data_IF_630985545041
#
_entry.id   IF_630985545041
#
_cell.length_a   1.000
_cell.length_b   1.000
_cell.length_c   1.000
_cell.angle_alpha   90.00
_cell.angle_beta   90.00
_cell.angle_gamma   90.00
#
_symmetry.space_group_name_H-M   'P 1'
#
loop_
_entity.id
_entity.type
_entity.pdbx_description
1 polymer ?
2 non-polymer ?
3 non-polymer ?
4 water ?
#
# COMPACT_ATOMS: atom_id res chain seq x y z
N UNK A 9 30.78 9.58 1.25
CA UNK A 9 30.42 10.10 -0.08
C UNK A 9 29.54 9.12 -0.94
N UNK A 10 28.85 9.65 -2.01
CA UNK A 10 28.04 8.84 -2.94
C UNK A 10 28.95 8.19 -4.01
N UNK A 11 28.61 6.96 -4.51
CA UNK A 11 29.46 6.28 -5.51
C UNK A 11 29.53 7.01 -6.83
N UNK A 12 30.67 6.86 -7.53
CA UNK A 12 30.98 7.44 -8.83
C UNK A 12 29.85 7.19 -9.87
N UNK A 13 29.36 5.92 -9.98
CA UNK A 13 28.28 5.49 -10.89
C UNK A 13 26.98 6.28 -10.72
N UNK A 14 26.58 6.48 -9.45
CA UNK A 14 25.38 7.22 -9.13
C UNK A 14 25.59 8.68 -9.44
N UNK A 15 26.77 9.22 -9.06
CA UNK A 15 27.20 10.60 -9.30
C UNK A 15 27.25 10.90 -10.80
N UNK A 16 27.54 9.86 -11.61
CA UNK A 16 27.64 9.97 -13.06
C UNK A 16 26.29 10.22 -13.79
N UNK A 17 25.19 9.75 -13.21
CA UNK A 17 23.85 9.86 -13.81
C UNK A 17 22.93 10.86 -13.11
N UNK A 18 23.21 11.08 -11.82
CA UNK A 18 22.41 11.91 -10.94
C UNK A 18 23.19 12.95 -10.17
N UNK A 19 22.52 14.11 -9.97
CA UNK A 19 22.99 15.23 -9.15
C UNK A 19 22.20 15.18 -7.86
N UNK A 20 22.85 14.77 -6.76
CA UNK A 20 22.27 14.66 -5.43
C UNK A 20 21.93 16.02 -4.80
N UNK A 21 20.78 16.08 -4.11
CA UNK A 21 20.26 17.30 -3.50
C UNK A 21 19.69 17.06 -2.08
N UNK A 22 18.89 18.05 -1.57
CA UNK A 22 18.21 18.09 -0.27
C UNK A 22 17.47 16.79 0.09
N UNK A 23 17.57 16.37 1.36
CA UNK A 23 16.93 15.17 1.93
C UNK A 23 15.39 15.29 1.96
N UNK A 24 14.68 14.15 1.82
CA UNK A 24 13.21 14.10 1.83
C UNK A 24 12.65 13.42 3.10
N UNK A 25 13.44 12.53 3.72
CA UNK A 25 13.07 11.81 4.94
C UNK A 25 14.24 11.17 5.63
N UNK A 31 17.18 6.52 4.79
CA UNK A 31 17.13 7.90 4.30
C UNK A 31 16.71 8.01 2.81
N UNK A 32 15.93 9.08 2.46
CA UNK A 32 15.47 9.33 1.08
C UNK A 32 15.84 10.77 0.63
N UNK A 33 16.57 10.89 -0.50
CA UNK A 33 17.04 12.19 -0.99
C UNK A 33 16.62 12.50 -2.41
N UNK A 34 16.26 13.77 -2.65
CA UNK A 34 15.90 14.27 -3.96
C UNK A 34 17.19 14.36 -4.79
N UNK A 35 17.12 13.91 -6.05
CA UNK A 35 18.25 14.00 -6.95
C UNK A 35 17.74 14.48 -8.30
N UNK A 36 18.66 14.83 -9.20
CA UNK A 36 18.32 15.29 -10.54
C UNK A 36 18.95 14.40 -11.56
N UNK A 37 18.14 13.80 -12.45
CA UNK A 37 18.66 12.97 -13.53
C UNK A 37 19.35 13.90 -14.53
N UNK A 38 20.67 13.73 -14.71
CA UNK A 38 21.51 14.56 -15.58
C UNK A 38 21.00 14.65 -17.00
N UNK A 39 20.56 13.51 -17.58
CA UNK A 39 20.07 13.44 -18.96
C UNK A 39 18.84 14.32 -19.13
N UNK A 40 17.86 14.16 -18.24
CA UNK A 40 16.55 14.78 -18.34
C UNK A 40 16.33 16.10 -17.62
N UNK A 41 17.14 16.37 -16.58
CA UNK A 41 17.06 17.50 -15.64
C UNK A 41 15.80 17.43 -14.81
N UNK A 42 15.23 16.23 -14.75
CA UNK A 42 14.01 15.99 -14.00
C UNK A 42 14.38 15.54 -12.61
N UNK A 43 13.48 15.77 -11.66
CA UNK A 43 13.69 15.42 -10.27
C UNK A 43 13.37 13.95 -10.08
N UNK A 44 14.13 13.28 -9.22
CA UNK A 44 13.92 11.88 -8.86
C UNK A 44 14.09 11.75 -7.36
N UNK A 45 13.70 10.62 -6.79
CA UNK A 45 13.91 10.35 -5.37
C UNK A 45 14.89 9.18 -5.27
N UNK A 46 15.91 9.33 -4.44
CA UNK A 46 16.89 8.27 -4.24
C UNK A 46 16.86 7.76 -2.80
N UNK A 47 16.27 6.56 -2.62
CA UNK A 47 16.20 5.92 -1.31
C UNK A 47 17.50 5.16 -1.05
N UNK A 48 18.26 5.63 -0.04
CA UNK A 48 19.51 5.03 0.46
C UNK A 48 19.12 4.01 1.57
N UNK A 49 19.35 2.72 1.31
CA UNK A 49 19.08 1.64 2.25
C UNK A 49 20.44 1.03 2.68
N UNK A 50 21.09 1.65 3.70
CA UNK A 50 22.39 1.23 4.28
C UNK A 50 22.47 -0.27 4.60
N UNK A 51 23.66 -0.88 4.35
CA UNK A 51 23.91 -2.32 4.52
C UNK A 51 24.18 -2.73 5.98
N UNK A 67 17.96 -8.86 0.96
CA UNK A 67 16.50 -8.63 0.99
C UNK A 67 16.06 -7.46 0.06
N UNK A 68 17.00 -6.53 -0.26
CA UNK A 68 16.75 -5.39 -1.15
C UNK A 68 16.65 -5.96 -2.58
N UNK A 69 17.34 -7.11 -2.83
CA UNK A 69 17.34 -7.85 -4.09
C UNK A 69 15.90 -8.22 -4.43
N UNK A 70 15.17 -8.83 -3.45
CA UNK A 70 13.76 -9.26 -3.55
C UNK A 70 12.85 -8.05 -3.83
N UNK A 71 13.04 -6.93 -3.09
CA UNK A 71 12.29 -5.68 -3.25
C UNK A 71 12.41 -5.09 -4.68
N UNK A 72 13.61 -5.18 -5.30
CA UNK A 72 13.84 -4.68 -6.66
C UNK A 72 13.25 -5.67 -7.63
N UNK A 73 13.50 -6.98 -7.42
CA UNK A 73 12.99 -8.08 -8.24
C UNK A 73 11.47 -7.91 -8.41
N UNK A 74 10.76 -7.62 -7.31
CA UNK A 74 9.32 -7.34 -7.30
C UNK A 74 9.02 -6.05 -8.08
N UNK A 75 9.60 -4.92 -7.66
CA UNK A 75 9.37 -3.60 -8.24
C UNK A 75 9.69 -3.43 -9.72
N UNK A 76 10.68 -4.19 -10.23
CA UNK A 76 11.03 -4.15 -11.65
C UNK A 76 9.93 -4.85 -12.45
N UNK A 77 9.41 -5.98 -11.90
CA UNK A 77 8.35 -6.79 -12.49
C UNK A 77 7.00 -6.07 -12.44
N UNK A 78 6.74 -5.33 -11.34
CA UNK A 78 5.47 -4.61 -11.11
C UNK A 78 5.26 -3.40 -11.99
N UNK A 79 4.03 -3.24 -12.48
CA UNK A 79 3.66 -2.11 -13.34
C UNK A 79 2.18 -1.70 -13.19
N UNK A 80 1.94 -0.67 -12.35
CA UNK A 80 0.60 -0.15 -12.06
C UNK A 80 0.69 1.35 -11.72
N UNK A 81 -0.33 2.18 -12.08
CA UNK A 81 -0.24 3.60 -11.73
C UNK A 81 -0.22 3.90 -10.23
N UNK A 82 -0.59 2.91 -9.39
CA UNK A 82 -0.61 3.13 -7.95
C UNK A 82 0.44 2.38 -7.18
N UNK A 83 1.42 1.87 -7.89
CA UNK A 83 2.57 1.24 -7.28
C UNK A 83 3.81 2.00 -7.77
N UNK A 84 4.71 2.33 -6.83
CA UNK A 84 5.96 3.04 -7.12
C UNK A 84 6.82 2.28 -8.17
N UNK A 85 7.47 3.06 -9.06
CA UNK A 85 8.29 2.49 -10.13
C UNK A 85 9.74 2.76 -9.92
N UNK A 86 10.57 1.73 -10.11
CA UNK A 86 12.03 1.84 -10.06
C UNK A 86 12.44 2.41 -11.40
N UNK A 87 13.41 3.32 -11.38
CA UNK A 87 13.98 3.96 -12.55
C UNK A 87 15.41 3.44 -12.70
N UNK A 88 16.07 3.20 -11.56
CA UNK A 88 17.47 2.74 -11.49
C UNK A 88 17.82 2.21 -10.09
N UNK A 89 18.90 1.41 -10.02
CA UNK A 89 19.41 0.86 -8.77
C UNK A 89 20.93 0.79 -8.77
N UNK A 90 21.51 1.08 -7.61
CA UNK A 90 22.95 1.06 -7.36
C UNK A 90 23.30 0.18 -6.13
N UNK A 91 24.16 -0.84 -6.35
CA UNK A 91 24.65 -1.75 -5.32
C UNK A 91 26.13 -1.47 -5.10
N UNK A 92 26.42 -0.52 -4.16
CA UNK A 92 27.76 -0.04 -3.79
C UNK A 92 28.08 -0.37 -2.29
N UNK A 93 28.59 0.62 -1.49
CA UNK A 93 28.87 0.44 -0.05
C UNK A 93 27.53 0.40 0.69
N UNK A 94 26.50 0.99 0.04
CA UNK A 94 25.09 1.00 0.45
C UNK A 94 24.21 0.68 -0.76
N UNK A 95 22.89 0.54 -0.55
CA UNK A 95 21.94 0.28 -1.64
C UNK A 95 21.26 1.59 -1.97
N UNK A 96 21.35 2.02 -3.24
CA UNK A 96 20.73 3.26 -3.72
C UNK A 96 19.60 2.91 -4.69
N UNK A 97 18.37 3.31 -4.37
CA UNK A 97 17.20 3.01 -5.21
C UNK A 97 16.60 4.29 -5.81
N UNK A 98 16.56 4.37 -7.16
CA UNK A 98 16.03 5.54 -7.89
C UNK A 98 14.55 5.35 -8.21
N UNK A 99 13.70 6.20 -7.61
CA UNK A 99 12.25 6.16 -7.78
C UNK A 99 11.68 7.44 -8.33
N UNK A 100 10.46 7.39 -8.88
CA UNK A 100 9.75 8.58 -9.36
C UNK A 100 9.49 9.44 -8.13
N UNK A 101 9.69 10.77 -8.22
CA UNK A 101 9.49 11.64 -7.05
C UNK A 101 8.03 11.94 -6.77
N UNK A 102 7.64 11.80 -5.49
CA UNK A 102 6.28 12.07 -5.02
C UNK A 102 6.27 13.38 -4.26
N UNK A 103 5.75 14.42 -4.93
CA UNK A 103 5.70 15.78 -4.38
C UNK A 103 4.81 16.02 -3.13
N UNK A 104 3.82 15.15 -2.88
CA UNK A 104 2.92 15.26 -1.72
C UNK A 104 3.36 14.56 -0.44
N UNK A 105 4.48 13.86 -0.50
CA UNK A 105 5.00 13.12 0.64
C UNK A 105 4.12 11.96 1.06
N UNK A 106 4.22 11.56 2.33
CA UNK A 106 3.46 10.42 2.88
C UNK A 106 2.01 10.77 3.19
N UNK A 107 1.13 9.75 3.14
CA UNK A 107 -0.28 9.88 3.52
C UNK A 107 -0.36 10.07 5.04
N UNK A 108 0.65 9.54 5.76
CA UNK A 108 0.79 9.64 7.22
C UNK A 108 0.78 11.08 7.67
N UNK A 109 1.55 11.96 6.97
CA UNK A 109 1.63 13.40 7.28
C UNK A 109 0.30 14.14 7.17
N UNK A 110 -0.70 13.52 6.47
CA UNK A 110 -2.04 14.09 6.27
C UNK A 110 -3.00 13.67 7.39
N UNK A 111 -2.66 12.60 8.10
CA UNK A 111 -3.49 12.06 9.18
C UNK A 111 -2.91 12.19 10.60
N UNK A 112 -1.69 12.76 10.76
CA UNK A 112 -1.03 12.93 12.08
C UNK A 112 -1.75 13.88 13.02
N UNK A 113 -1.73 13.50 14.31
CA UNK A 113 -2.31 14.30 15.38
C UNK A 113 -3.77 14.65 15.20
N UNK A 114 -4.59 13.60 14.94
CA UNK A 114 -6.04 13.69 14.74
C UNK A 114 -6.50 14.61 13.59
N UNK A 115 -5.66 14.69 12.55
CA UNK A 115 -5.98 15.43 11.33
C UNK A 115 -6.89 14.47 10.57
N UNK A 116 -8.15 14.85 10.47
CA UNK A 116 -9.16 14.04 9.80
C UNK A 116 -9.25 14.40 8.34
N UNK A 117 -9.22 13.36 7.49
CA UNK A 117 -9.34 13.49 6.05
C UNK A 117 -10.82 13.55 5.67
N UNK A 118 -11.12 14.43 4.70
CA UNK A 118 -12.44 14.65 4.09
C UNK A 118 -12.87 13.32 3.48
N UNK A 119 -14.14 12.94 3.63
CA UNK A 119 -14.64 11.66 3.14
C UNK A 119 -14.38 11.39 1.65
N UNK A 120 -14.50 12.43 0.78
CA UNK A 120 -14.26 12.30 -0.66
C UNK A 120 -12.81 11.92 -0.93
N UNK A 121 -11.89 12.62 -0.23
CA UNK A 121 -10.45 12.43 -0.29
C UNK A 121 -10.12 11.04 0.18
N UNK A 122 -10.88 10.49 1.16
CA UNK A 122 -10.74 9.12 1.67
C UNK A 122 -11.11 8.14 0.57
N UNK A 123 -12.29 8.34 -0.06
CA UNK A 123 -12.77 7.48 -1.11
C UNK A 123 -11.73 7.39 -2.22
N UNK A 124 -11.31 8.54 -2.74
CA UNK A 124 -10.31 8.65 -3.80
C UNK A 124 -9.02 7.88 -3.48
N UNK A 125 -8.46 8.09 -2.29
CA UNK A 125 -7.22 7.44 -1.88
C UNK A 125 -7.43 5.93 -1.67
N UNK A 126 -8.51 5.57 -0.94
CA UNK A 126 -8.83 4.17 -0.67
C UNK A 126 -9.02 3.39 -1.95
N UNK A 127 -9.78 3.96 -2.90
CA UNK A 127 -10.05 3.33 -4.19
C UNK A 127 -8.74 2.90 -4.83
N UNK A 128 -7.76 3.83 -4.87
CA UNK A 128 -6.43 3.59 -5.44
C UNK A 128 -5.68 2.51 -4.69
N UNK A 129 -5.71 2.58 -3.34
CA UNK A 129 -5.06 1.58 -2.47
C UNK A 129 -5.66 0.20 -2.79
N UNK A 130 -7.00 0.12 -3.00
CA UNK A 130 -7.65 -1.15 -3.37
C UNK A 130 -7.18 -1.68 -4.72
N UNK A 131 -7.19 -0.84 -5.76
CA UNK A 131 -6.71 -1.20 -7.06
C UNK A 131 -5.26 -1.71 -6.97
N UNK A 132 -4.40 -0.92 -6.31
CA UNK A 132 -2.98 -1.25 -6.11
C UNK A 132 -2.78 -2.61 -5.43
N UNK A 133 -3.45 -2.81 -4.27
CA UNK A 133 -3.39 -4.07 -3.50
C UNK A 133 -4.00 -5.24 -4.32
N UNK A 134 -5.12 -5.00 -5.01
CA UNK A 134 -5.73 -6.04 -5.81
C UNK A 134 -4.73 -6.57 -6.81
N UNK A 135 -4.05 -5.64 -7.50
CA UNK A 135 -3.03 -5.89 -8.53
C UNK A 135 -1.91 -6.75 -7.95
N UNK A 136 -1.41 -6.39 -6.74
CA UNK A 136 -0.35 -7.12 -6.07
C UNK A 136 -0.79 -8.55 -5.94
N UNK A 137 -1.98 -8.73 -5.33
CA UNK A 137 -2.62 -10.02 -5.08
C UNK A 137 -2.79 -10.79 -6.37
N UNK A 138 -3.31 -10.15 -7.45
CA UNK A 138 -3.44 -10.79 -8.78
C UNK A 138 -2.14 -11.46 -9.22
N UNK A 139 -1.00 -10.72 -9.12
CA UNK A 139 0.37 -11.09 -9.46
C UNK A 139 1.13 -11.89 -8.37
N UNK A 140 0.41 -12.39 -7.36
CA UNK A 140 0.98 -13.17 -6.25
C UNK A 140 1.92 -12.47 -5.30
N UNK A 141 1.70 -11.17 -5.04
CA UNK A 141 2.51 -10.37 -4.11
C UNK A 141 1.65 -9.97 -2.94
N UNK A 142 2.18 -10.17 -1.70
CA UNK A 142 1.52 -9.79 -0.46
C UNK A 142 2.38 -8.69 0.11
N UNK A 143 1.87 -7.46 0.23
CA UNK A 143 2.64 -6.30 0.71
C UNK A 143 3.19 -6.51 2.13
N UNK A 144 2.33 -6.96 3.04
CA UNK A 144 2.70 -7.28 4.41
C UNK A 144 2.98 -6.14 5.36
N UNK A 145 3.28 -4.95 4.84
CA UNK A 145 3.56 -3.78 5.67
C UNK A 145 2.83 -2.47 5.17
N UNK A 146 1.51 -2.58 4.87
CA UNK A 146 0.70 -1.44 4.43
C UNK A 146 0.34 -0.52 5.61
N UNK A 147 0.78 0.75 5.55
CA UNK A 147 0.50 1.75 6.59
C UNK A 147 0.54 3.17 6.01
N UNK A 148 -0.13 4.17 6.59
CA UNK A 148 -0.10 5.52 5.98
C UNK A 148 1.28 6.01 5.53
N UNK A 149 2.35 5.58 6.22
CA UNK A 149 3.73 5.98 5.92
C UNK A 149 4.38 5.25 4.73
N UNK A 150 3.62 4.32 4.11
CA UNK A 150 4.03 3.56 2.93
C UNK A 150 3.15 3.93 1.75
N UNK A 151 2.27 4.90 1.94
CA UNK A 151 1.41 5.45 0.88
C UNK A 151 1.91 6.86 0.58
N UNK A 152 2.28 7.12 -0.68
CA UNK A 152 2.77 8.44 -1.07
C UNK A 152 1.80 9.16 -1.98
N UNK A 153 1.65 10.46 -1.73
CA UNK A 153 0.80 11.32 -2.54
C UNK A 153 1.65 12.01 -3.63
N UNK A 154 1.17 11.97 -4.90
CA UNK A 154 1.88 12.52 -6.06
C UNK A 154 2.05 14.04 -6.04
N UNK A 155 1.02 14.79 -5.63
CA UNK A 155 1.09 16.24 -5.58
C UNK A 155 0.67 16.80 -4.23
N UNK A 156 0.84 18.13 -4.04
CA UNK A 156 0.44 18.80 -2.80
C UNK A 156 -1.08 19.06 -2.78
N UNK A 157 -1.75 18.71 -3.89
CA UNK A 157 -3.20 18.81 -4.06
C UNK A 157 -3.86 17.61 -3.37
N UNK A 158 -5.05 17.82 -2.75
CA UNK A 158 -5.75 16.72 -2.10
C UNK A 158 -6.40 15.74 -3.09
N UNK A 159 -6.68 16.21 -4.30
CA UNK A 159 -7.17 15.35 -5.38
C UNK A 159 -5.92 15.03 -6.19
N UNK A 160 -5.26 13.91 -5.88
CA UNK A 160 -4.03 13.48 -6.53
C UNK A 160 -3.94 11.96 -6.58
N UNK A 161 -2.91 11.46 -7.26
CA UNK A 161 -2.64 10.03 -7.34
C UNK A 161 -1.83 9.60 -6.15
N UNK A 162 -2.16 8.45 -5.58
CA UNK A 162 -1.37 7.88 -4.48
C UNK A 162 -0.48 6.74 -5.03
N UNK A 163 0.56 6.34 -4.29
CA UNK A 163 1.41 5.21 -4.69
C UNK A 163 1.86 4.39 -3.52
N UNK A 164 1.83 3.05 -3.67
CA UNK A 164 2.26 2.15 -2.60
C UNK A 164 3.76 1.96 -2.74
N UNK A 165 4.46 2.00 -1.60
CA UNK A 165 5.92 1.81 -1.47
C UNK A 165 6.22 0.78 -0.41
N UNK A 166 7.52 0.64 -0.10
CA UNK A 166 8.12 -0.22 0.92
C UNK A 166 7.77 -1.69 0.74
N UNK A 167 8.28 -2.27 -0.34
CA UNK A 167 8.08 -3.70 -0.58
C UNK A 167 9.11 -4.59 0.15
N UNK A 168 9.72 -4.04 1.21
CA UNK A 168 10.72 -4.69 2.02
C UNK A 168 10.25 -5.99 2.63
N UNK A 169 9.06 -5.93 3.27
CA UNK A 169 8.43 -7.06 3.97
C UNK A 169 7.57 -7.93 3.06
N UNK A 170 7.39 -7.55 1.77
CA UNK A 170 6.55 -8.33 0.87
C UNK A 170 6.95 -9.79 0.61
N UNK A 171 5.93 -10.68 0.48
CA UNK A 171 6.10 -12.10 0.19
C UNK A 171 5.55 -12.44 -1.22
N UNK A 172 6.10 -13.50 -1.82
CA UNK A 172 5.72 -14.00 -3.15
C UNK A 172 5.02 -15.35 -2.99
N UNK A 173 4.08 -15.67 -3.89
CA UNK A 173 3.28 -16.89 -3.84
C UNK A 173 3.64 -17.90 -4.93
N UNK A 175 4.78 -21.59 -5.46
CA UNK A 175 3.92 -22.70 -5.04
C UNK A 175 4.23 -23.15 -3.62
N UNK A 176 3.16 -23.33 -2.81
CA UNK A 176 3.23 -23.72 -1.41
C UNK A 176 3.86 -25.10 -1.29
N UNK A 177 4.71 -25.26 -0.26
CA UNK A 177 5.36 -26.52 0.06
C UNK A 177 4.33 -27.47 0.70
N UNK A 178 3.14 -26.94 1.09
CA UNK A 178 2.03 -27.74 1.62
C UNK A 178 1.42 -28.49 0.44
N UNK A 179 1.26 -27.80 -0.69
CA UNK A 179 0.71 -28.38 -1.90
C UNK A 179 1.59 -29.56 -2.37
N UNK A 180 2.93 -29.40 -2.32
CA UNK A 180 3.90 -30.45 -2.69
C UNK A 180 3.76 -31.67 -1.78
N UNK A 181 3.48 -31.42 -0.47
CA UNK A 181 3.29 -32.44 0.56
C UNK A 181 2.02 -33.23 0.32
N UNK A 182 0.87 -32.53 0.09
CA UNK A 182 -0.46 -33.11 -0.13
C UNK A 182 -0.54 -34.14 -1.27
N UNK A 183 0.35 -34.04 -2.29
CA UNK A 183 0.42 -34.99 -3.41
C UNK A 183 0.75 -36.41 -2.95
N UNK A 184 1.47 -36.51 -1.82
CA UNK A 184 1.81 -37.78 -1.20
C UNK A 184 0.75 -38.28 -0.21
N UNK A 185 0.92 -39.53 0.22
CA UNK A 185 0.03 -40.18 1.19
C UNK A 185 0.46 -39.73 2.59
N UNK A 186 -0.47 -39.13 3.38
CA UNK A 186 -0.10 -38.59 4.70
C UNK A 186 0.22 -39.59 5.80
N UNK A 187 0.55 -40.84 5.45
CA UNK A 187 0.92 -41.86 6.41
C UNK A 187 1.79 -41.29 7.54
N UNK A 188 2.82 -40.48 7.18
CA UNK A 188 3.81 -39.91 8.11
C UNK A 188 3.61 -38.44 8.40
N UNK A 189 2.61 -37.83 7.77
CA UNK A 189 2.31 -36.42 7.97
C UNK A 189 1.77 -36.09 9.37
N UNK A 190 2.34 -35.05 10.03
CA UNK A 190 1.92 -34.57 11.34
C UNK A 190 0.55 -33.94 11.24
N UNK A 191 -0.27 -34.06 12.31
CA UNK A 191 -1.64 -33.52 12.24
C UNK A 191 -1.73 -32.04 11.94
N UNK A 192 -0.93 -31.24 12.62
CA UNK A 192 -0.89 -29.80 12.41
C UNK A 192 -0.74 -29.37 10.93
N UNK A 193 -0.05 -30.20 10.11
CA UNK A 193 0.15 -29.90 8.69
C UNK A 193 -1.18 -30.05 8.00
N UNK A 194 -1.92 -31.10 8.33
CA UNK A 194 -3.24 -31.35 7.80
C UNK A 194 -4.22 -30.27 8.28
N UNK A 195 -4.07 -29.81 9.50
CA UNK A 195 -4.94 -28.76 10.03
C UNK A 195 -4.67 -27.46 9.32
N UNK A 196 -3.37 -27.15 9.07
CA UNK A 196 -2.97 -25.95 8.37
C UNK A 196 -3.62 -25.79 7.00
N UNK A 197 -4.13 -26.90 6.42
CA UNK A 197 -4.80 -26.94 5.11
C UNK A 197 -6.06 -26.08 5.07
N UNK A 198 -6.86 -26.12 6.14
CA UNK A 198 -8.08 -25.34 6.22
C UNK A 198 -7.89 -23.85 6.07
N UNK A 199 -6.89 -23.33 6.81
CA UNK A 199 -6.49 -21.93 6.88
C UNK A 199 -5.73 -21.47 5.63
N UNK A 200 -4.87 -22.34 5.06
CA UNK A 200 -3.99 -22.09 3.93
C UNK A 200 -4.56 -21.29 2.77
N UNK A 201 -3.70 -20.55 2.09
CA UNK A 201 -4.09 -19.71 0.96
C UNK A 201 -4.86 -18.42 1.25
N UNK A 202 -4.80 -17.92 2.50
CA UNK A 202 -5.49 -16.70 2.95
C UNK A 202 -4.52 -15.70 3.58
N UNK A 203 -3.21 -15.77 3.21
CA UNK A 203 -2.14 -14.87 3.73
C UNK A 203 -2.36 -13.45 3.27
N UNK A 204 -2.86 -13.30 2.04
CA UNK A 204 -3.18 -12.03 1.43
C UNK A 204 -4.23 -11.26 2.25
N UNK A 205 -5.10 -11.96 3.01
CA UNK A 205 -6.08 -11.30 3.89
C UNK A 205 -5.40 -10.31 4.87
N UNK A 206 -4.11 -10.53 5.22
CA UNK A 206 -3.39 -9.59 6.10
C UNK A 206 -3.33 -8.17 5.58
N UNK A 207 -3.27 -8.00 4.24
CA UNK A 207 -3.26 -6.70 3.57
C UNK A 207 -4.64 -6.03 3.63
N UNK A 208 -5.71 -6.82 3.68
CA UNK A 208 -7.06 -6.25 3.73
C UNK A 208 -7.38 -5.73 5.09
N UNK A 209 -6.72 -6.31 6.11
CA UNK A 209 -6.84 -5.89 7.48
C UNK A 209 -6.20 -4.50 7.56
N UNK A 210 -4.94 -4.38 7.04
CA UNK A 210 -4.15 -3.16 7.00
C UNK A 210 -4.92 -2.02 6.31
N UNK A 211 -5.57 -2.31 5.18
CA UNK A 211 -6.34 -1.32 4.46
C UNK A 211 -7.49 -0.87 5.34
N UNK A 212 -8.08 -1.82 6.07
CA UNK A 212 -9.18 -1.55 6.98
C UNK A 212 -8.73 -0.62 8.09
N UNK A 213 -7.50 -0.82 8.60
CA UNK A 213 -6.90 -0.01 9.66
C UNK A 213 -6.58 1.40 9.05
N UNK A 214 -6.01 1.43 7.82
CA UNK A 214 -5.70 2.68 7.10
C UNK A 214 -6.99 3.48 6.91
N UNK A 215 -8.07 2.82 6.43
CA UNK A 215 -9.36 3.46 6.18
C UNK A 215 -9.99 4.02 7.45
N UNK A 216 -9.84 3.32 8.59
CA UNK A 216 -10.33 3.77 9.89
C UNK A 216 -9.61 5.07 10.24
N UNK A 217 -8.27 5.08 10.09
CA UNK A 217 -7.41 6.22 10.40
C UNK A 217 -7.78 7.45 9.55
N UNK A 218 -7.92 7.28 8.24
CA UNK A 218 -8.27 8.37 7.34
C UNK A 218 -9.60 9.04 7.68
N UNK A 219 -10.63 8.21 7.89
CA UNK A 219 -12.00 8.62 8.15
C UNK A 219 -12.22 9.29 9.48
N UNK A 220 -11.66 8.71 10.56
CA UNK A 220 -11.84 9.18 11.95
C UNK A 220 -10.81 10.22 12.38
N UNK A 221 -9.56 9.97 12.07
CA UNK A 221 -8.45 10.81 12.50
C UNK A 221 -7.68 10.11 13.60
N UNK A 222 -8.29 9.06 14.20
CA UNK A 222 -7.71 8.24 15.26
C UNK A 222 -7.59 6.75 14.88
N UNK A 223 -6.64 5.97 15.48
CA UNK A 223 -6.50 4.55 15.12
C UNK A 223 -7.52 3.62 15.78
N UNK A 224 -7.88 2.48 15.15
CA UNK A 224 -8.86 1.58 15.79
C UNK A 224 -8.33 0.85 17.02
N UNK A 225 -7.01 0.57 17.05
CA UNK A 225 -6.39 -0.15 18.17
C UNK A 225 -5.21 0.63 18.76
N UNK A 226 -5.31 1.01 20.05
CA UNK A 226 -4.24 1.78 20.71
C UNK A 226 -4.16 1.49 22.20
N UNK A 227 -2.98 1.79 22.78
CA UNK A 227 -2.72 1.65 24.20
C UNK A 227 -3.08 2.97 24.97
N UNK A 228 -3.53 4.04 24.22
CA UNK A 228 -3.97 5.34 24.80
C UNK A 228 -5.37 5.24 25.40
N UNK A 229 -5.49 5.61 26.69
CA UNK A 229 -6.72 5.58 27.48
C UNK A 229 -7.52 4.25 27.37
N UNK A 230 -6.80 3.12 27.57
CA UNK A 230 -7.30 1.73 27.53
C UNK A 230 -6.53 0.87 28.52
N UNK A 231 -7.21 -0.13 29.11
CA UNK A 231 -6.64 -1.08 30.07
C UNK A 231 -6.21 -2.34 29.31
N UNK A 232 -7.06 -2.73 28.34
CA UNK A 232 -6.94 -3.87 27.43
C UNK A 232 -5.65 -3.78 26.57
N UNK A 233 -4.86 -4.89 26.50
CA UNK A 233 -3.63 -4.96 25.70
C UNK A 233 -3.91 -4.80 24.21
N UNK A 234 -2.95 -4.17 23.48
CA UNK A 234 -3.04 -3.95 22.04
C UNK A 234 -3.27 -5.28 21.35
N UNK A 235 -2.51 -6.35 21.75
CA UNK A 235 -2.71 -7.70 21.22
C UNK A 235 -4.15 -8.10 21.38
N UNK A 236 -4.69 -7.98 22.61
CA UNK A 236 -6.08 -8.34 22.92
C UNK A 236 -7.15 -7.60 22.15
N UNK A 237 -7.02 -6.27 21.95
CA UNK A 237 -7.98 -5.49 21.15
C UNK A 237 -8.01 -6.09 19.75
N UNK A 238 -6.82 -6.28 19.14
CA UNK A 238 -6.70 -6.82 17.78
C UNK A 238 -7.26 -8.26 17.66
N UNK A 239 -6.82 -9.17 18.54
CA UNK A 239 -7.30 -10.56 18.51
C UNK A 239 -8.82 -10.65 18.63
N UNK A 240 -9.40 -9.86 19.57
CA UNK A 240 -10.84 -9.78 19.78
C UNK A 240 -11.56 -9.04 18.61
N UNK A 241 -10.83 -8.17 17.93
CA UNK A 241 -11.35 -7.36 16.82
C UNK A 241 -12.25 -6.24 17.29
N UNK A 242 -12.22 -5.96 18.61
CA UNK A 242 -13.01 -4.91 19.25
C UNK A 242 -12.28 -3.56 19.16
N UNK A 243 -12.53 -2.85 18.03
CA UNK A 243 -11.95 -1.54 17.73
C UNK A 243 -12.62 -0.47 18.61
N UNK A 244 -11.87 0.57 18.91
CA UNK A 244 -12.32 1.70 19.71
C UNK A 244 -13.24 2.61 18.89
N UNK A 245 -14.55 2.51 19.11
CA UNK A 245 -15.50 3.35 18.37
C UNK A 245 -15.98 4.57 19.21
N UNK A 246 -15.64 5.79 18.73
CA UNK A 246 -16.03 7.06 19.36
C UNK A 246 -17.14 7.68 18.48
N UNK A 247 -18.42 7.53 18.92
CA UNK A 247 -19.56 8.01 18.11
C UNK A 247 -19.51 9.42 17.56
N UNK A 248 -19.23 10.42 18.44
CA UNK A 248 -19.14 11.85 18.07
C UNK A 248 -18.24 12.06 16.84
N UNK A 249 -17.13 11.30 16.77
CA UNK A 249 -16.16 11.35 15.68
C UNK A 249 -16.80 10.82 14.38
N UNK A 250 -17.41 9.63 14.46
CA UNK A 250 -18.02 8.93 13.34
C UNK A 250 -19.36 9.47 12.84
N UNK A 251 -19.98 10.41 13.59
CA UNK A 251 -21.24 11.05 13.18
C UNK A 251 -21.00 11.81 11.86
N UNK A 252 -19.80 12.40 11.70
CA UNK A 252 -19.33 13.11 10.51
C UNK A 252 -19.10 12.14 9.32
N UNK A 253 -19.01 10.81 9.58
CA UNK A 253 -18.75 9.76 8.59
C UNK A 253 -20.02 8.97 8.24
N UNK A 254 -20.24 8.71 6.93
CA UNK A 254 -21.36 7.94 6.40
C UNK A 254 -21.42 6.50 6.94
N UNK A 255 -22.62 5.87 6.88
CA UNK A 255 -22.81 4.47 7.30
C UNK A 255 -22.14 3.55 6.30
N UNK A 256 -22.14 3.93 4.99
CA UNK A 256 -21.51 3.19 3.89
C UNK A 256 -20.00 3.01 4.17
N UNK A 257 -19.30 4.10 4.54
CA UNK A 257 -17.88 4.09 4.89
C UNK A 257 -17.62 3.19 6.09
N UNK A 258 -18.38 3.41 7.18
CA UNK A 258 -18.26 2.62 8.40
C UNK A 258 -18.51 1.13 8.14
N UNK A 259 -19.51 0.79 7.30
CA UNK A 259 -19.84 -0.60 6.96
C UNK A 259 -18.62 -1.29 6.35
N UNK A 260 -17.96 -0.61 5.38
CA UNK A 260 -16.79 -1.14 4.72
C UNK A 260 -15.67 -1.41 5.73
N UNK A 261 -15.46 -0.50 6.70
CA UNK A 261 -14.44 -0.67 7.72
C UNK A 261 -14.75 -1.95 8.52
N UNK A 262 -16.03 -2.09 8.96
CA UNK A 262 -16.55 -3.23 9.70
C UNK A 262 -16.28 -4.53 8.93
N UNK A 263 -16.48 -4.52 7.59
CA UNK A 263 -16.26 -5.68 6.71
C UNK A 263 -14.79 -6.09 6.54
N UNK A 264 -13.85 -5.11 6.62
CA UNK A 264 -12.41 -5.38 6.49
C UNK A 264 -11.81 -5.70 7.88
N UNK A 265 -12.33 -5.06 8.95
CA UNK A 265 -11.79 -5.32 10.29
C UNK A 265 -12.45 -6.54 11.00
N UNK A 266 -12.56 -7.65 10.25
CA UNK A 266 -13.11 -8.95 10.63
C UNK A 266 -11.95 -9.86 11.07
N UNK A 267 -12.04 -10.43 12.30
CA UNK A 267 -11.02 -11.32 12.86
C UNK A 267 -10.72 -12.55 12.00
N UNK A 268 -11.75 -13.19 11.40
CA UNK A 268 -11.56 -14.39 10.60
C UNK A 268 -11.13 -13.99 9.21
N UNK A 269 -9.89 -14.32 8.81
CA UNK A 269 -9.43 -13.94 7.45
C UNK A 269 -10.33 -14.50 6.35
N UNK A 270 -10.91 -15.69 6.59
CA UNK A 270 -11.76 -16.36 5.62
C UNK A 270 -13.04 -15.57 5.39
N UNK A 271 -13.62 -15.00 6.45
CA UNK A 271 -14.82 -14.15 6.42
C UNK A 271 -14.53 -12.71 5.96
N UNK A 272 -13.30 -12.23 6.27
CA UNK A 272 -12.80 -10.92 5.93
C UNK A 272 -12.86 -10.66 4.45
N UNK A 273 -13.39 -9.48 4.07
CA UNK A 273 -13.54 -8.95 2.73
C UNK A 273 -12.23 -8.93 1.97
N UNK A 274 -12.28 -9.21 0.68
CA UNK A 274 -11.11 -9.13 -0.21
C UNK A 274 -11.15 -7.76 -0.92
N UNK A 275 -10.08 -7.42 -1.63
CA UNK A 275 -10.03 -6.18 -2.42
C UNK A 275 -11.18 -6.15 -3.44
N UNK A 276 -11.46 -7.31 -4.10
CA UNK A 276 -12.57 -7.43 -5.09
C UNK A 276 -13.94 -7.18 -4.41
N UNK A 277 -14.13 -7.77 -3.21
CA UNK A 277 -15.35 -7.59 -2.44
C UNK A 277 -15.50 -6.11 -2.07
N UNK A 278 -14.37 -5.49 -1.61
CA UNK A 278 -14.32 -4.10 -1.21
C UNK A 278 -14.66 -3.18 -2.38
N UNK A 279 -13.99 -3.40 -3.54
CA UNK A 279 -14.18 -2.62 -4.77
C UNK A 279 -15.60 -2.68 -5.29
N UNK A 280 -16.34 -3.74 -4.89
CA UNK A 280 -17.74 -3.94 -5.26
C UNK A 280 -18.68 -3.29 -4.24
N UNK A 281 -18.16 -2.87 -3.09
CA UNK A 281 -18.96 -2.29 -1.99
C UNK A 281 -19.71 -1.01 -2.35
N UNK A 282 -20.95 -0.85 -1.85
CA UNK A 282 -21.70 0.40 -2.05
C UNK A 282 -20.90 1.71 -1.95
N UNK A 283 -19.97 1.82 -0.97
CA UNK A 283 -19.17 3.04 -0.73
C UNK A 283 -18.34 3.47 -1.93
N UNK A 284 -17.81 2.50 -2.67
CA UNK A 284 -16.96 2.74 -3.84
C UNK A 284 -17.71 2.82 -5.18
N UNK A 285 -19.03 2.57 -5.16
CA UNK A 285 -19.84 2.71 -6.37
C UNK A 285 -20.19 4.21 -6.42
N UNK A 286 -19.15 5.01 -6.75
CA UNK A 286 -19.16 6.47 -6.83
C UNK A 286 -18.54 6.86 -8.17
N UNK A 287 -19.42 7.29 -9.11
CA UNK A 287 -19.00 7.67 -10.45
C UNK A 287 -18.14 8.91 -10.59
N UNK A 288 -18.28 9.87 -9.66
CA UNK A 288 -17.50 11.12 -9.63
C UNK A 288 -16.07 10.86 -9.19
N UNK A 289 -15.90 9.99 -8.18
CA UNK A 289 -14.59 9.61 -7.66
C UNK A 289 -13.89 8.81 -8.76
N UNK A 290 -14.60 7.77 -9.32
CA UNK A 290 -14.02 6.94 -10.38
C UNK A 290 -13.60 7.81 -11.61
N UNK A 291 -14.37 8.91 -11.89
CA UNK A 291 -14.12 9.92 -12.93
C UNK A 291 -12.86 10.77 -12.58
N UNK A 292 -12.79 11.36 -11.36
CA UNK A 292 -11.67 12.18 -10.86
C UNK A 292 -10.33 11.43 -10.96
N UNK A 293 -10.31 10.14 -10.59
CA UNK A 293 -9.13 9.30 -10.66
C UNK A 293 -8.70 9.09 -12.12
N UNK A 294 -9.66 8.80 -13.03
CA UNK A 294 -9.37 8.63 -14.46
C UNK A 294 -8.80 9.90 -15.07
N UNK A 295 -9.34 11.06 -14.62
CA UNK A 295 -8.90 12.39 -14.99
C UNK A 295 -7.50 12.67 -14.48
N UNK A 296 -7.17 12.22 -13.24
CA UNK A 296 -5.84 12.39 -12.65
C UNK A 296 -4.84 11.50 -13.37
N UNK A 297 -5.31 10.29 -13.77
CA UNK A 297 -4.53 9.28 -14.46
C UNK A 297 -4.07 9.78 -15.83
N UNK A 298 -5.03 10.17 -16.70
CA UNK A 298 -4.77 10.69 -18.04
C UNK A 298 -3.90 11.95 -18.03
N UNK A 299 -4.03 12.80 -16.98
CA UNK A 299 -3.24 14.02 -16.80
C UNK A 299 -1.77 13.66 -16.54
N UNK A 300 -1.51 12.55 -15.80
CA UNK A 300 -0.15 12.06 -15.54
C UNK A 300 0.45 11.46 -16.82
N UNK A 301 -0.40 10.77 -17.60
CA UNK A 301 -0.03 10.09 -18.85
C UNK A 301 0.07 10.98 -20.09
N UNK A 302 -0.18 12.31 -19.95
CA UNK A 302 -0.12 13.28 -21.06
C UNK A 302 1.29 13.38 -21.68
N UNK A 303 2.33 13.41 -20.83
CA UNK A 303 3.74 13.50 -21.25
C UNK A 303 4.27 12.21 -21.92
N UNK A 304 3.79 11.03 -21.45
CA UNK A 304 4.18 9.71 -21.93
C UNK A 304 3.55 9.31 -23.30
N UNK A 305 2.38 9.87 -23.63
CA UNK A 305 1.56 9.58 -24.82
C UNK A 305 2.20 9.62 -26.22
N UNK A 306 2.35 8.42 -26.81
CA UNK A 306 2.88 8.21 -28.18
C UNK A 306 1.65 8.35 -29.12
N UNK A 307 1.77 8.91 -30.37
CA UNK A 307 0.58 9.05 -31.24
C UNK A 307 -0.22 7.78 -31.45
N UNK A 308 -1.56 7.92 -31.61
CA UNK A 308 -2.44 6.77 -31.73
C UNK A 308 -2.72 6.32 -33.16
N UNK A 309 -2.91 5.00 -33.33
CA UNK A 309 -3.18 4.33 -34.61
C UNK A 309 -4.67 4.54 -34.99
N UNK A 310 -4.97 5.72 -35.57
CA UNK A 310 -6.31 6.15 -35.95
C UNK A 310 -7.00 5.33 -37.05
N UNK A 311 -8.12 4.65 -36.67
CA UNK A 311 -8.97 3.84 -37.57
C UNK A 311 -9.74 4.76 -38.52
X LIG B 1 10.40 5.05 0.23
X LIG B 1 8.91 11.52 -1.07
X LIG B 1 9.95 5.69 -0.90
X LIG B 1 10.14 7.03 -0.70
X LIG B 1 8.76 11.35 -2.42
X LIG B 1 9.78 7.94 -1.79
X LIG B 1 9.00 9.52 -4.01
X LIG B 1 9.45 9.30 -1.57
X LIG B 1 9.32 10.32 -0.51
X LIG B 1 9.07 10.04 -2.78
X LIG B 1 9.32 8.23 -4.13
X LIG B 1 9.71 7.42 -3.09
X LIG B 1 9.51 10.22 0.98
X LIG B 1 8.43 10.67 1.93
X LIG B 1 9.68 11.44 1.86
X LIG B 1 10.71 7.23 0.52
X LIG B 1 10.87 5.93 1.10
X LIG C 1 -2.57 -16.59 -0.22
X LIG C 1 -3.11 -16.79 -1.40
X LIG C 1 -2.89 -15.60 0.39
X LIG C 1 -1.78 -17.43 0.20
#
# INVERSE_FOLDING_TARGET
GPLGSHMSVYPKALRDEYIMSKTLGSGACGEVKLAFERKTCKKVAIKIISKRKFAIGSAREADPALNVETEIEILKKLNHPCIIKIKNFFDAEDYYIVLELMEGGELFDKVVGNKRLKEATCKLYFYQMLLAVQYLHENGIIHRDLKPENVLLSSQEEDCLIKITDFGHSKILGETSLMRTLCGTPTYLAPEVLVSVGTAGYNRAVDCWSLGVILFICLSGYPPFSEHRTQVSLKDQITSGKYNFIPEVWAEVSEKALDLVKKLLVVDPKARFTTEEALRHPWLQDEDMKRKFQDLLSEENESTALPQVLAQPSTSRKRPREGEAEGAE
Z2M C N O C1 N1 C2 N2 C3 C4 C5 C6 C7 C8 C9 C10 C11 C12
NO3 N O1 O2 O3
#
